data_IF_388715598269
#
_entry.id   IF_388715598269
#
_cell.length_a   1.000
_cell.length_b   1.000
_cell.length_c   1.000
_cell.angle_alpha   90.00
_cell.angle_beta   90.00
_cell.angle_gamma   90.00
#
_symmetry.space_group_name_H-M   'P 1'
#
loop_
_entity.id
_entity.type
_entity.pdbx_description
1 polymer ?
#
# COMPACT_ATOMS: atom_id res chain seq x y z
N UNK A 1 10.53 4.78 -6.26
CA UNK A 1 10.50 5.17 -4.87
C UNK A 1 10.45 3.86 -4.63
N UNK A 2 10.63 4.23 -3.09
CA UNK A 2 10.77 2.60 -2.58
C UNK A 2 9.46 2.06 -1.98
N UNK A 3 9.32 0.78 -1.51
CA UNK A 3 8.34 0.20 -0.98
C UNK A 3 7.54 1.33 0.24
N UNK A 4 8.46 1.55 1.41
CA UNK A 4 8.59 2.42 2.57
C UNK A 4 7.66 3.69 2.06
N UNK A 5 8.12 4.12 1.10
CA UNK A 5 7.03 5.76 1.04
C UNK A 5 6.09 5.30 0.25
N UNK A 6 5.74 4.14 -0.37
CA UNK A 6 4.24 3.77 -0.66
C UNK A 6 2.96 3.47 0.47
N UNK A 7 3.97 2.50 1.43
CA UNK A 7 2.75 1.93 2.62
C UNK A 7 2.67 3.51 3.63
N UNK A 8 3.93 4.50 3.68
CA UNK A 8 3.73 6.00 4.31
C UNK A 8 2.42 6.33 3.74
N UNK A 9 2.30 6.75 2.52
CA UNK A 9 1.26 7.57 1.86
C UNK A 9 -0.10 6.68 1.65
N UNK A 10 -0.27 5.50 1.99
CA UNK A 10 -1.16 4.33 1.89
C UNK A 10 -1.92 4.72 3.43
N UNK A 11 -0.99 4.78 4.61
CA UNK A 11 -0.93 5.06 6.01
C UNK A 11 -1.87 6.74 6.26
N UNK A 12 -1.34 7.21 5.79
CA UNK A 12 -1.79 8.76 5.85
C UNK A 12 -3.07 8.61 5.27
N UNK A 13 -3.60 8.54 4.05
CA UNK A 13 -4.94 8.65 3.53
C UNK A 13 -6.21 7.98 4.63
N UNK A 14 -5.67 7.03 5.52
CA UNK A 14 -6.69 6.59 6.52
C UNK A 14 -6.06 7.78 7.83
N UNK A 15 -5.53 8.85 8.12
CA UNK A 15 -5.03 9.50 9.33
C UNK A 15 -4.06 8.69 10.26
N UNK A 16 -3.31 7.76 9.78
CA UNK A 16 -1.95 7.28 10.13
C UNK A 16 -0.94 7.80 9.65
N UNK A 17 0.57 8.24 10.80
CA UNK A 17 1.66 8.58 10.76
C UNK A 17 2.30 7.40 11.15
N UNK A 18 3.39 7.00 10.61
CA UNK A 18 4.21 5.41 10.63
C UNK A 18 5.74 6.40 10.75
N UNK A 19 6.32 5.60 12.09
CA UNK A 19 7.44 6.43 12.83
C UNK A 19 8.41 4.77 12.71
N UNK A 20 9.47 4.37 11.53
CA UNK A 20 9.97 3.42 11.55
C UNK A 20 11.52 2.99 12.36
N UNK A 21 11.11 2.24 12.62
CA UNK A 21 12.43 1.64 13.95
C UNK A 21 12.88 0.38 13.60
N UNK A 22 13.98 0.26 14.20
CA UNK A 22 14.86 -1.03 13.47
C UNK A 22 15.33 -1.15 12.28
N UNK A 23 15.91 -2.08 11.61
CA UNK A 23 16.75 -2.18 10.51
C UNK A 23 16.78 -3.58 10.18
N UNK A 24 16.56 -3.87 8.42
CA UNK A 24 16.36 -4.68 7.48
C UNK A 24 15.05 -5.62 8.48
N UNK A 25 15.51 -7.01 8.74
CA UNK A 25 13.92 -7.75 9.21
C UNK A 25 13.64 -7.31 10.39
N UNK A 26 14.38 -6.76 10.86
CA UNK A 26 13.89 -6.38 12.66
C UNK A 26 12.80 -4.76 12.25
N UNK A 27 13.27 -4.67 10.84
CA UNK A 27 12.42 -2.65 10.81
C UNK A 27 10.77 -2.95 11.31
N UNK A 28 10.38 -2.01 11.58
CA UNK A 28 8.70 -2.33 11.96
C UNK A 28 8.18 -0.58 11.97
N UNK A 29 6.87 -0.27 11.38
CA UNK A 29 6.15 0.82 11.41
C UNK A 29 5.27 0.99 12.60
N UNK A 30 5.33 1.51 13.55
CA UNK A 30 4.87 2.07 14.55
C UNK A 30 3.85 3.35 14.43
N UNK A 31 2.29 3.31 14.45
CA UNK A 31 1.86 4.14 14.22
C UNK A 31 1.70 5.34 15.45
N UNK A 32 1.94 6.42 15.19
CA UNK A 32 3.02 7.70 16.39
C UNK A 32 1.73 7.47 17.14
N UNK A 33 0.10 7.49 16.88
CA UNK A 33 -0.98 8.02 17.21
C UNK A 33 -1.48 7.15 18.71
N UNK A 34 -1.00 5.74 17.88
CA UNK A 34 -1.85 4.35 18.78
C UNK A 34 -0.27 4.21 19.92
N UNK A 35 1.24 3.71 18.88
CA UNK A 35 2.14 3.26 19.57
C UNK A 35 2.12 1.64 18.93
N UNK A 36 0.75 1.55 18.36
CA UNK A 36 0.75 0.13 17.41
C UNK A 36 2.18 -0.07 16.41
N UNK A 37 2.21 -1.30 16.36
CA UNK A 37 2.83 -1.90 15.83
C UNK A 37 1.65 -2.00 14.19
N UNK A 38 1.99 -1.51 13.08
CA UNK A 38 1.37 -2.00 12.07
C UNK A 38 1.97 -2.54 10.92
N UNK A 39 3.53 -2.72 10.71
CA UNK A 39 3.87 -2.88 9.62
C UNK A 39 5.15 -4.03 10.30
N UNK A 40 5.56 -4.79 9.91
CA UNK A 40 6.57 -5.41 10.13
C UNK A 40 7.18 -6.46 9.00
N UNK A 41 8.53 -6.38 8.60
CA UNK A 41 9.02 -7.54 7.66
C UNK A 41 9.00 -9.27 7.99
N UNK A 42 8.97 -9.56 7.38
CA UNK A 42 8.31 -11.23 6.92
C UNK A 42 9.85 -11.53 6.31
N UNK A 43 10.81 -12.29 6.78
CA UNK A 43 11.66 -12.66 5.31
C UNK A 43 11.05 -13.97 4.16
N UNK A 44 9.83 -14.38 4.46
CA UNK A 44 9.00 -15.04 4.04
C UNK A 44 8.89 -14.38 2.46
N UNK A 45 8.94 -13.13 2.64
CA UNK A 45 7.84 -11.94 1.05
C UNK A 45 9.82 -12.27 0.42
N UNK A 46 10.81 -12.43 1.06
CA UNK A 46 11.75 -11.87 -0.23
C UNK A 46 12.28 -13.48 -1.20
N UNK A 47 12.64 -12.32 -2.20
CA UNK A 47 12.99 -13.28 -3.37
C UNK A 47 14.26 -13.27 -3.32
N UNK A 48 14.80 -14.79 -4.00
CA UNK A 48 16.14 -15.40 -4.27
C UNK A 48 17.04 -14.67 -4.95
N UNK A 49 16.37 -13.32 -6.03
CA UNK A 49 16.92 -12.73 -6.74
C UNK A 49 15.99 -12.18 -6.57
N UNK A 50 15.99 -10.66 -6.09
CA UNK A 50 15.72 -9.10 -6.09
C UNK A 50 15.98 -7.93 -7.24
N UNK A 51 15.09 -7.20 -7.43
CA UNK A 51 15.33 -6.13 -8.75
C UNK A 51 15.29 -5.06 -7.80
N UNK A 52 16.73 -4.30 -7.54
CA UNK A 52 16.65 -2.73 -7.25
C UNK A 52 15.59 -1.66 -7.49
N UNK A 53 15.76 -1.59 -8.66
CA UNK A 53 15.33 -0.67 -9.25
C UNK A 53 14.69 -0.63 -10.47
N UNK A 54 13.77 -0.45 -10.76
CA UNK A 54 12.61 -0.53 -12.20
C UNK A 54 12.30 1.17 -12.58
N UNK A 55 12.84 1.47 -13.78
CA UNK A 55 12.42 2.96 -14.01
C UNK A 55 12.70 2.61 -15.24
N UNK A 56 11.20 2.83 -16.12
CA UNK A 56 10.82 3.15 -17.88
C UNK A 56 11.20 4.26 -18.63
N UNK A 57 11.50 4.10 -19.43
CA UNK A 57 11.42 5.54 -20.27
C UNK A 57 10.78 4.84 -21.42
N UNK A 58 9.19 6.10 -21.20
CA UNK A 58 8.72 6.26 -22.23
C UNK A 58 8.52 7.17 -23.21
N UNK A 59 9.78 7.83 -23.62
CA UNK A 59 9.89 8.66 -24.58
C UNK A 59 9.29 8.61 -25.70
N UNK A 60 9.34 7.04 -26.37
CA UNK A 60 9.04 6.40 -27.34
C UNK A 60 7.52 6.49 -27.83
N UNK A 61 6.92 6.18 -26.68
CA UNK A 61 5.02 6.10 -26.78
C UNK A 61 4.77 7.40 -26.90
N UNK A 62 5.35 8.22 -25.95
CA UNK A 62 4.57 9.94 -26.05
C UNK A 62 5.24 10.05 -27.71
N UNK A 63 6.50 10.35 -28.01
CA UNK A 63 6.68 10.69 -29.38
C UNK A 63 6.08 10.01 -30.62
N UNK A 64 5.68 8.50 -30.51
CA UNK A 64 4.92 7.97 -31.52
C UNK A 64 3.61 8.17 -31.57
N UNK A 65 3.23 7.90 -30.30
CA UNK A 65 2.20 7.62 -29.68
C UNK A 65 0.64 8.73 -29.52
N UNK A 66 1.91 9.95 -28.86
CA UNK A 66 1.35 11.02 -27.98
C UNK A 66 1.16 10.71 -26.33
N UNK A 67 1.10 9.64 -26.08
CA UNK A 67 0.75 8.40 -24.52
C UNK A 67 1.71 9.63 -23.64
N UNK A 68 0.83 10.01 -22.90
CA UNK A 68 1.36 10.72 -21.41
C UNK A 68 0.57 9.91 -20.27
N UNK A 69 0.84 9.66 -19.01
CA UNK A 69 0.38 9.34 -18.17
C UNK A 69 -0.68 10.68 -17.80
N UNK A 70 -1.52 9.77 -17.32
CA UNK A 70 -2.68 10.91 -16.83
C UNK A 70 -2.92 11.25 -15.41
N UNK A 71 -2.32 10.29 -14.51
CA UNK A 71 -2.39 10.01 -13.10
C UNK A 71 -1.19 9.66 -12.33
N UNK A 72 -1.09 9.90 -11.32
CA UNK A 72 0.01 10.30 -10.48
C UNK A 72 -0.26 8.88 -9.53
N UNK A 73 1.17 8.80 -9.23
CA UNK A 73 1.17 7.82 -7.87
C UNK A 73 0.10 8.18 -6.46
N UNK A 74 0.28 9.22 -6.27
CA UNK A 74 -0.87 9.25 -5.59
C UNK A 74 -2.00 9.55 -5.74
N UNK A 75 -2.41 10.20 -6.58
CA UNK A 75 -4.31 9.44 -6.79
C UNK A 75 -4.18 8.21 -6.99
N UNK A 76 -3.13 7.18 -7.38
CA UNK A 76 -3.52 5.64 -7.53
C UNK A 76 -3.36 5.22 -5.98
N UNK A 77 -2.46 5.43 -5.30
CA UNK A 77 -2.56 5.41 -3.95
C UNK A 77 -4.03 5.81 -3.68
N UNK A 78 -4.41 6.51 -3.25
CA UNK A 78 -5.21 7.35 -2.39
C UNK A 78 -6.90 6.15 -3.21
N UNK A 79 -7.21 6.21 -4.31
CA UNK A 79 -7.67 5.10 -4.97
C UNK A 79 -8.05 4.09 -4.53
N UNK A 80 -6.83 3.13 -4.66
CA UNK A 80 -6.48 2.26 -3.90
C UNK A 80 -7.34 1.85 -2.75
N UNK A 81 -6.46 2.49 -1.76
CA UNK A 81 -7.21 2.92 -0.30
C UNK A 81 -8.86 2.43 -0.15
N UNK A 82 -8.95 4.24 -0.63
CA UNK A 82 -10.71 4.43 -0.59
C UNK A 82 -11.73 3.09 -1.20
N UNK A 83 -11.09 2.70 -1.99
CA UNK A 83 -11.75 1.44 -2.72
C UNK A 83 -11.66 -0.11 -1.61
N UNK A 84 -10.84 -0.17 -0.79
CA UNK A 84 -10.15 -0.87 0.11
C UNK A 84 -11.49 -0.48 1.26
N UNK A 85 -11.46 0.39 1.63
CA UNK A 85 -12.10 1.40 3.10
C UNK A 85 -13.54 1.14 2.69
N UNK A 86 -13.97 1.42 1.81
CA UNK A 86 -15.56 1.22 1.36
C UNK A 86 -16.07 -0.39 1.00
N UNK A 87 -14.93 -1.36 0.91
CA UNK A 87 -15.21 -2.64 0.87
C UNK A 87 -15.51 -3.53 2.32
N UNK A 88 -14.28 -2.73 3.18
CA UNK A 88 -14.18 -2.83 4.82
C UNK A 88 -15.40 -2.98 5.10
N UNK A 89 -15.56 -0.98 4.97
CA UNK A 89 -17.24 -1.17 5.65
C UNK A 89 -18.42 -1.68 5.46
N UNK A 90 -18.68 -2.25 3.98
CA UNK A 90 -19.41 -3.10 3.27
C UNK A 90 -19.53 -4.23 4.25
N UNK A 91 -18.40 -4.58 4.06
CA UNK A 91 -18.35 -6.25 4.77
C UNK A 91 -18.47 -5.80 6.49
N UNK A 92 -18.13 -5.15 7.16
CA UNK A 92 -18.12 -4.90 8.63
C UNK A 92 -20.30 -4.69 8.59
N UNK A 93 -20.40 -3.71 7.84
CA UNK A 93 -22.36 -3.93 8.07
C UNK A 93 -22.94 -5.24 7.99
N UNK A 94 -22.11 -6.26 7.13
CA UNK A 94 -22.95 -7.45 6.54
C UNK A 94 -22.56 -8.11 8.07
N UNK A 95 -21.47 -8.09 8.49
CA UNK A 95 -20.99 -8.90 10.05
C UNK A 95 -22.34 -8.17 10.94
N UNK A 96 -22.32 -6.93 11.24
CA UNK A 96 -22.79 -6.47 12.04
C UNK A 96 -24.51 -6.82 12.21
N UNK A 97 -25.00 -7.14 11.23
CA UNK A 97 -26.15 -7.65 10.14
C UNK A 97 -26.50 -9.45 10.66
N UNK A 98 -25.64 -9.80 11.06
CA UNK A 98 -25.54 -11.47 11.29
C UNK A 98 -25.31 -11.78 9.97
N UNK A 99 -24.39 -11.27 8.74
CA UNK A 99 -24.99 -12.18 7.87
C UNK A 99 -22.88 -13.00 7.37
N UNK A 100 -22.76 -13.59 7.05
CA UNK A 100 -21.20 -13.86 6.97
C UNK A 100 -21.20 -13.64 5.28
N UNK A 101 -19.72 -12.72 5.35
CA UNK A 101 -19.12 -12.81 4.34
C UNK A 101 -17.36 -13.07 3.78
N UNK A 102 -17.63 -13.60 2.80
CA UNK A 102 -16.42 -14.14 2.58
C UNK A 102 -14.86 -13.23 2.70
N UNK A 103 -14.01 -13.77 3.97
CA UNK A 103 -12.95 -13.52 3.69
C UNK A 103 -11.80 -13.77 2.59
N UNK A 104 -11.64 -12.72 2.32
CA UNK A 104 -10.82 -12.97 0.70
C UNK A 104 -9.42 -13.42 1.04
N UNK A 105 -8.97 -13.63 1.82
CA UNK A 105 -7.87 -14.43 2.68
C UNK A 105 -7.72 -15.79 2.54
N UNK A 106 -8.67 -16.14 2.60
CA UNK A 106 -8.65 -17.48 2.64
C UNK A 106 -8.86 -18.20 1.07
#
# INVERSE_FOLDING_TARGET
MPIRDFVNMAFAHVGKTLEWKGEGVDEQGICKETGDILVQVDPRYFRPAEVDLLVGDASKAKRVLGWEATYTLEELCKEMVESDVALFERNKYLKDGGHDVLNQYE
#
